data_IF_312806493113
#
_entry.id   IF_312806493113
#
_cell.length_a   1.000
_cell.length_b   1.000
_cell.length_c   1.000
_cell.angle_alpha   90.00
_cell.angle_beta   90.00
_cell.angle_gamma   90.00
#
_symmetry.space_group_name_H-M   'P 1'
#
loop_
_entity.id
_entity.type
_entity.pdbx_description
1 polymer ?
#
# COMPACT_ATOMS: atom_id res chain seq x y z
N UNK A 1 5.27 -6.50 -2.48
CA UNK A 1 4.36 -7.89 -1.48
C UNK A 1 5.07 -9.17 -1.71
N UNK A 2 5.33 -9.45 -2.86
CA UNK A 2 6.04 -10.75 -2.73
C UNK A 2 7.44 -10.65 -2.94
N UNK A 3 8.26 -10.13 -1.92
CA UNK A 3 9.58 -10.14 -1.89
C UNK A 3 10.02 -11.47 -1.57
N UNK A 4 10.42 -12.10 -1.85
CA UNK A 4 11.04 -13.34 -1.18
C UNK A 4 12.07 -13.31 -0.13
N UNK A 5 13.09 -11.90 -0.15
CA UNK A 5 13.80 -11.54 0.65
C UNK A 5 13.08 -10.92 2.60
N UNK A 6 12.16 -10.74 1.73
CA UNK A 6 11.50 -9.48 3.35
C UNK A 6 10.25 -9.99 3.76
N UNK A 7 10.46 -10.60 5.31
CA UNK A 7 9.65 -11.22 6.22
C UNK A 7 9.09 -9.96 7.15
N UNK A 8 9.62 -8.47 7.15
CA UNK A 8 8.83 -7.54 8.28
C UNK A 8 8.03 -6.76 7.06
N UNK A 9 6.57 -6.57 7.22
CA UNK A 9 5.79 -5.48 7.12
C UNK A 9 5.20 -4.64 8.54
N UNK A 10 5.55 -3.23 8.27
CA UNK A 10 4.38 -2.54 9.34
C UNK A 10 3.30 -2.00 8.56
N UNK A 11 2.00 -1.43 9.10
CA UNK A 11 1.22 -0.72 8.66
C UNK A 11 0.14 0.07 9.31
N UNK A 12 -0.43 1.24 8.46
CA UNK A 12 -0.96 2.05 9.15
C UNK A 12 -2.04 2.37 8.49
N UNK A 13 -3.59 3.11 9.21
CA UNK A 13 -4.88 3.69 8.63
C UNK A 13 -4.81 5.14 8.87
N UNK A 14 -5.32 5.69 8.76
CA UNK A 14 -5.70 7.05 8.79
C UNK A 14 -6.69 7.68 7.69
N UNK A 15 -8.25 8.24 8.39
CA UNK A 15 -8.74 8.85 7.59
C UNK A 15 -8.56 10.35 7.58
N UNK A 16 -8.23 10.72 6.21
CA UNK A 16 -8.04 12.34 5.86
C UNK A 16 -9.18 13.14 5.43
N UNK A 17 -9.75 14.19 6.09
CA UNK A 17 -10.30 14.97 6.15
C UNK A 17 -9.99 16.51 5.36
N UNK A 18 -10.40 16.33 3.90
CA UNK A 18 -9.92 17.87 3.23
C UNK A 18 -10.70 18.64 3.67
N UNK A 19 -11.05 19.95 3.90
CA UNK A 19 -11.79 20.94 4.31
C UNK A 19 -11.44 21.90 2.90
N UNK A 20 -12.23 21.72 1.78
CA UNK A 20 -11.69 23.00 0.85
C UNK A 20 -12.14 24.28 1.81
N UNK A 21 -10.83 25.23 1.84
CA UNK A 21 -10.96 26.74 1.77
C UNK A 21 -9.35 26.93 2.18
N UNK A 22 -8.49 26.79 1.48
CA UNK A 22 -7.32 27.98 1.27
C UNK A 22 -6.79 27.65 -0.32
N UNK A 23 -7.10 28.99 -1.16
CA UNK A 23 -6.24 29.03 -2.42
C UNK A 23 -5.29 29.06 -2.02
N UNK A 24 -4.25 27.76 -1.89
CA UNK A 24 -2.79 27.78 -1.98
C UNK A 24 -2.16 27.37 -3.08
N UNK A 25 -1.17 28.22 -3.62
CA UNK A 25 -0.96 28.28 -5.17
C UNK A 25 -0.15 26.93 -5.48
N UNK A 26 0.12 26.32 -4.70
CA UNK A 26 1.26 24.71 -4.32
C UNK A 26 0.25 23.97 -5.13
N UNK A 27 -0.51 23.89 -5.66
CA UNK A 27 -1.10 22.67 -6.55
C UNK A 27 -0.15 22.33 -7.61
N UNK A 28 0.62 22.40 -7.85
CA UNK A 28 1.83 21.89 -9.26
C UNK A 28 2.83 20.65 -8.06
N UNK A 29 2.74 20.20 -7.17
CA UNK A 29 4.01 19.44 -6.61
C UNK A 29 3.59 17.74 -7.21
N UNK A 30 2.11 17.39 -6.84
CA UNK A 30 1.90 16.05 -7.17
C UNK A 30 1.08 15.85 -8.35
N UNK A 31 0.71 15.63 -9.66
CA UNK A 31 -0.09 15.29 -10.49
C UNK A 31 -0.46 14.10 -10.61
N UNK A 32 -0.13 12.97 -9.58
CA UNK A 32 -0.60 11.29 -9.33
C UNK A 32 -1.62 11.08 -8.36
N UNK A 33 -1.88 11.79 -7.89
CA UNK A 33 -3.49 11.71 -7.36
C UNK A 33 -4.62 11.55 -8.28
N UNK A 34 -4.24 10.78 -9.62
CA UNK A 34 -5.41 10.80 -10.14
C UNK A 34 -6.77 10.16 -9.47
N UNK A 35 -7.47 10.75 -8.43
CA UNK A 35 -8.98 10.47 -7.72
C UNK A 35 -9.28 9.37 -8.29
N UNK A 36 -9.13 7.70 -8.10
CA UNK A 36 -10.55 6.88 -8.40
C UNK A 36 -11.59 7.39 -7.34
N UNK A 37 -12.54 8.40 -7.98
CA UNK A 37 -13.81 8.33 -7.10
C UNK A 37 -14.39 7.19 -6.58
N UNK A 38 -14.46 6.48 -6.06
CA UNK A 38 -15.20 5.78 -5.52
C UNK A 38 -16.24 6.98 -4.47
N UNK A 39 -17.06 7.94 -4.90
CA UNK A 39 -18.07 8.55 -4.25
C UNK A 39 -18.95 7.47 -4.13
N UNK A 40 -19.60 7.62 -2.55
CA UNK A 40 -20.83 6.71 -2.18
C UNK A 40 -21.91 8.00 -2.44
N UNK A 41 -22.35 7.45 -3.36
CA UNK A 41 -23.48 8.80 -4.04
C UNK A 41 -24.92 8.36 -3.05
N UNK A 42 -25.04 8.93 -1.69
CA UNK A 42 -26.35 8.82 -1.12
C UNK A 42 -27.40 10.19 -1.86
N UNK A 43 -27.95 9.64 -3.03
CA UNK A 43 -29.20 10.45 -3.69
C UNK A 43 -29.59 12.06 -3.52
N UNK A 44 -29.95 12.27 -4.70
CA UNK A 44 -30.44 14.12 -4.92
C UNK A 44 -29.55 14.71 -4.99
N UNK A 45 -28.94 14.60 -6.46
CA UNK A 45 -28.96 15.87 -7.48
C UNK A 45 -29.16 17.41 -6.88
N UNK A 46 -28.42 18.05 -6.75
CA UNK A 46 -27.42 19.60 -6.05
C UNK A 46 -26.44 19.85 -5.72
N UNK A 47 -26.11 20.15 -6.93
CA UNK A 47 -24.11 20.47 -6.43
C UNK A 47 -24.13 21.64 -5.84
N UNK A 48 -24.22 21.44 -4.76
CA UNK A 48 -23.43 22.31 -3.51
C UNK A 48 -22.31 21.80 -3.44
N UNK A 49 -21.54 22.58 -3.74
CA UNK A 49 -20.03 23.15 -3.41
C UNK A 49 -19.03 22.99 -2.34
N UNK A 50 -19.81 22.55 -1.11
CA UNK A 50 -19.23 22.75 -0.41
C UNK A 50 -19.33 21.00 0.74
N UNK A 51 -19.28 20.21 -0.16
CA UNK A 51 -18.95 18.50 0.18
C UNK A 51 -16.64 18.53 0.99
N UNK A 52 -16.70 18.15 1.82
CA UNK A 52 -15.70 17.85 3.26
C UNK A 52 -14.99 16.55 1.97
N UNK A 53 -14.34 16.80 1.28
CA UNK A 53 -13.95 15.42 0.44
C UNK A 53 -12.93 14.36 1.66
N UNK A 54 -13.32 13.06 2.22
CA UNK A 54 -12.98 12.44 3.35
C UNK A 54 -12.37 11.20 2.18
N UNK A 55 -10.95 10.94 2.56
CA UNK A 55 -10.08 9.54 1.95
C UNK A 55 -9.68 8.51 3.14
N UNK A 56 -9.87 7.37 2.52
CA UNK A 56 -8.71 6.43 3.68
C UNK A 56 -7.42 6.48 2.88
N UNK A 57 -6.35 6.92 4.07
CA UNK A 57 -5.13 6.44 3.60
C UNK A 57 -4.69 5.59 4.36
N UNK A 58 -4.06 4.69 3.36
CA UNK A 58 -3.28 2.83 3.75
C UNK A 58 -2.03 3.63 3.58
N UNK A 59 -1.05 3.52 4.47
CA UNK A 59 0.31 3.21 4.19
C UNK A 59 0.85 1.84 4.97
N UNK A 60 2.16 1.04 3.86
CA UNK A 60 3.00 0.02 4.45
C UNK A 60 3.97 0.19 4.21
N UNK A 61 4.89 0.30 5.03
CA UNK A 61 6.66 -0.06 5.29
C UNK A 61 7.10 -1.74 5.26
N UNK A 62 7.80 -2.00 4.38
CA UNK A 62 8.58 -3.27 4.34
C UNK A 62 10.17 -2.99 4.69
N UNK A 63 10.36 -4.17 5.72
CA UNK A 63 11.62 -4.56 5.85
C UNK A 63 12.54 -4.47 4.73
N UNK A 64 13.84 -4.76 5.21
CA UNK A 64 14.81 -5.38 4.36
C UNK A 64 14.62 -6.58 4.24
N UNK A 65 15.46 -7.36 2.57
CA UNK A 65 16.05 -6.27 1.93
C UNK A 65 15.07 -5.45 0.78
N UNK A 66 15.33 -4.19 0.68
CA UNK A 66 14.47 -3.47 0.17
C UNK A 66 14.46 -3.87 -1.70
N UNK A 67 13.43 -4.24 -2.55
CA UNK A 67 13.52 -4.24 -4.36
C UNK A 67 14.85 -3.59 -4.54
N UNK A 68 15.85 -4.21 -5.48
CA UNK A 68 16.65 -3.12 -6.10
C UNK A 68 16.55 -3.56 -7.78
N UNK A 69 16.62 -2.53 -8.25
CA UNK A 69 16.39 -2.78 -9.82
C UNK A 69 16.88 -3.66 -10.32
N UNK A 70 16.83 -4.43 -11.25
CA UNK A 70 17.44 -5.23 -12.31
C UNK A 70 17.46 -6.46 -11.18
N UNK A 71 17.25 -6.91 -10.05
CA UNK A 71 17.40 -8.20 -9.48
C UNK A 71 15.92 -9.01 -9.46
N UNK A 72 16.20 -10.17 -9.54
CA UNK A 72 14.68 -11.15 -9.42
C UNK A 72 13.75 -10.53 -7.45
N UNK A 73 12.70 -10.83 -7.66
CA UNK A 73 12.15 -10.31 -6.73
C UNK A 73 12.13 -11.48 -5.74
N UNK A 74 12.09 -12.83 -6.26
CA UNK A 74 12.34 -14.10 -5.59
C UNK A 74 12.94 -14.95 -6.23
N UNK A 75 13.31 -15.94 -5.68
CA UNK A 75 14.25 -17.18 -6.52
C UNK A 75 13.15 -18.26 -7.18
N UNK A 76 13.34 -18.11 -8.09
CA UNK A 76 12.72 -19.24 -9.18
C UNK A 76 12.75 -21.06 -8.22
N UNK A 77 11.76 -22.04 -8.19
CA UNK A 77 11.87 -23.27 -7.82
C UNK A 77 10.29 -23.42 -7.26
N UNK A 78 10.51 -25.14 -7.02
CA UNK A 78 9.42 -25.18 -6.33
C UNK A 78 9.34 -24.70 -4.61
N UNK A 79 7.70 -24.24 -4.30
CA UNK A 79 7.65 -23.73 -3.08
C UNK A 79 8.53 -24.46 -1.62
N UNK A 80 9.54 -23.87 -1.02
CA UNK A 80 10.03 -24.29 0.23
C UNK A 80 11.27 -24.60 -0.48
N UNK A 81 11.41 -24.94 -1.63
CA UNK A 81 12.99 -25.55 -1.90
C UNK A 81 14.24 -25.03 -1.11
N UNK A 82 14.41 -23.74 -0.97
CA UNK A 82 15.36 -23.33 -0.33
C UNK A 82 15.46 -23.27 1.61
N UNK A 83 14.09 -23.98 1.51
CA UNK A 83 13.93 -24.09 3.42
C UNK A 83 13.24 -25.02 3.34
N UNK A 84 13.48 -26.31 3.53
CA UNK A 84 12.98 -27.60 3.58
C UNK A 84 12.69 -27.67 4.89
N UNK A 85 13.20 -27.64 5.65
CA UNK A 85 12.69 -28.06 7.04
C UNK A 85 12.24 -26.90 7.67
N UNK A 86 11.65 -26.16 7.34
CA UNK A 86 11.30 -24.42 7.82
C UNK A 86 10.12 -24.25 7.01
N UNK A 87 9.27 -24.87 6.18
CA UNK A 87 8.34 -25.13 5.31
C UNK A 87 7.09 -24.97 6.08
N UNK A 88 6.34 -23.59 6.39
CA UNK A 88 5.06 -23.76 7.10
C UNK A 88 4.11 -23.63 5.51
N UNK A 89 2.98 -24.75 5.67
CA UNK A 89 1.68 -24.73 5.24
C UNK A 89 2.57 -25.30 3.71
N UNK A 90 3.42 -26.04 3.69
CA UNK A 90 4.14 -26.34 2.20
C UNK A 90 4.26 -24.98 0.91
N UNK A 91 4.12 -23.92 1.45
CA UNK A 91 4.09 -22.90 0.51
C UNK A 91 5.25 -21.29 1.11
N UNK A 92 5.61 -21.45 2.67
CA UNK A 92 6.24 -20.08 2.59
C UNK A 92 7.22 -20.35 3.64
N UNK A 93 8.41 -20.12 3.88
CA UNK A 93 9.68 -19.74 4.34
C UNK A 93 9.35 -19.94 5.84
N UNK A 94 9.37 -20.32 6.71
CA UNK A 94 9.91 -19.33 8.33
C UNK A 94 11.12 -18.72 8.41
N UNK A 95 10.92 -17.66 9.00
CA UNK A 95 12.30 -16.93 9.10
C UNK A 95 12.34 -16.61 11.06
N UNK A 96 11.52 -17.41 11.56
CA UNK A 96 11.64 -17.74 13.41
C UNK A 96 13.60 -17.79 13.46
N UNK A 97 14.16 -16.39 14.17
CA UNK A 97 15.30 -16.60 14.27
C UNK A 97 15.52 -17.75 15.42
N UNK A 98 16.39 -19.16 15.58
CA UNK A 98 16.93 -19.97 16.09
C UNK A 98 18.20 -19.20 17.07
#
# INVERSE_FOLDING_TARGET
MANGGTNKIGCALHECHVDNYQHDEHAEKYPYIKEYQYGVDNQYGQVNQHGSKSYLLFVCAYGDPHIKVGNPIYTKGPPCDSCKDRCLGGALCDTEIV
#
